data_IF_666497205354
#
_entry.id   IF_666497205354
#
_cell.length_a   1.000
_cell.length_b   1.000
_cell.length_c   1.000
_cell.angle_alpha   90.00
_cell.angle_beta   90.00
_cell.angle_gamma   90.00
#
_symmetry.space_group_name_H-M   'P 1'
#
loop_
_entity.id
_entity.type
_entity.pdbx_description
1 polymer ?
#
# COMPACT_ATOMS: atom_id res chain seq x y z
N UNK A 1 0.35 -3.37 -35.28
CA UNK A 1 -0.66 -4.00 -33.95
C UNK A 1 -0.63 -5.37 -33.39
N UNK A 2 0.68 -5.48 -32.09
CA UNK A 2 0.78 -6.71 -31.85
C UNK A 2 -0.42 -7.23 -31.56
N UNK A 3 -0.89 -8.67 -31.40
CA UNK A 3 -2.31 -9.22 -30.96
C UNK A 3 -1.56 -9.53 -30.07
N UNK A 4 -2.25 -9.50 -28.75
CA UNK A 4 -2.23 -9.95 -27.03
C UNK A 4 -2.43 -11.23 -27.62
N UNK A 5 -1.61 -11.93 -26.77
CA UNK A 5 -1.18 -13.52 -26.66
C UNK A 5 -2.49 -14.61 -25.76
N UNK A 6 -3.50 -15.03 -25.85
CA UNK A 6 -4.70 -14.90 -25.03
C UNK A 6 -4.52 -16.11 -23.86
N UNK A 7 -3.50 -16.81 -24.46
CA UNK A 7 -2.89 -17.62 -23.13
C UNK A 7 -1.30 -17.05 -22.10
N UNK A 8 -1.01 -15.54 -22.33
CA UNK A 8 -0.33 -15.16 -21.53
C UNK A 8 -1.04 -14.75 -20.42
N UNK A 9 -0.52 -14.93 -19.09
CA UNK A 9 -1.17 -14.22 -17.88
C UNK A 9 -1.24 -12.93 -17.87
N UNK A 10 -2.33 -12.18 -17.84
CA UNK A 10 -3.43 -10.80 -17.96
C UNK A 10 -2.34 -10.15 -16.74
N UNK A 11 -1.31 -10.70 -15.65
CA UNK A 11 -1.04 -9.76 -14.41
C UNK A 11 0.14 -10.93 -14.41
N UNK A 12 1.80 -9.86 -14.36
CA UNK A 12 2.65 -10.26 -14.27
C UNK A 12 3.54 -9.10 -13.15
N UNK A 13 4.88 -10.00 -12.87
CA UNK A 13 5.94 -9.14 -11.92
C UNK A 13 6.07 -7.78 -12.72
N UNK A 14 6.41 -7.39 -14.14
CA UNK A 14 6.66 -6.14 -14.57
C UNK A 14 5.69 -5.04 -14.40
N UNK A 15 4.23 -5.05 -14.02
CA UNK A 15 2.55 -4.55 -13.82
C UNK A 15 2.35 -4.29 -11.98
N UNK A 16 3.63 -5.61 -11.19
CA UNK A 16 3.60 -5.30 -10.02
C UNK A 16 4.53 -4.21 -9.16
N UNK A 17 5.90 -4.01 -10.33
CA UNK A 17 6.61 -3.34 -10.27
C UNK A 17 6.35 -1.52 -10.44
N UNK A 18 5.39 -1.40 -11.32
CA UNK A 18 4.98 -0.03 -11.13
C UNK A 18 4.16 0.64 -10.89
N UNK A 19 3.18 -0.50 -10.26
CA UNK A 19 2.04 -0.26 -9.23
C UNK A 19 2.45 0.84 -8.23
N UNK A 20 3.07 0.67 -7.44
CA UNK A 20 3.63 1.76 -6.34
C UNK A 20 3.74 3.23 -6.92
N UNK A 21 4.52 3.09 -8.29
CA UNK A 21 4.96 4.89 -8.47
C UNK A 21 3.23 5.23 -9.52
N UNK A 22 2.35 3.93 -9.88
CA UNK A 22 1.07 4.76 -10.43
C UNK A 22 0.24 4.85 -9.67
N UNK A 23 0.44 4.36 -8.17
CA UNK A 23 -0.98 4.87 -7.64
C UNK A 23 -0.94 6.14 -6.78
N UNK A 24 -0.59 6.65 -6.53
CA UNK A 24 0.26 8.29 -6.07
C UNK A 24 -1.13 9.55 -7.34
N UNK A 25 -0.79 8.97 -8.20
CA UNK A 25 -1.36 10.03 -9.41
C UNK A 25 -2.60 9.49 -10.08
N UNK A 26 -3.16 8.62 -9.60
CA UNK A 26 -4.52 7.77 -9.99
C UNK A 26 -4.98 7.98 -8.83
N UNK A 27 -4.75 8.09 -7.73
CA UNK A 27 -6.10 8.11 -6.00
C UNK A 27 -5.35 9.32 -5.59
N UNK A 28 -6.43 10.24 -6.04
CA UNK A 28 -6.39 11.64 -5.03
C UNK A 28 -6.49 11.81 -3.76
N UNK A 29 -5.83 12.20 -3.21
CA UNK A 29 -5.75 12.03 -1.91
C UNK A 29 -4.98 10.65 -0.90
N UNK A 30 -3.98 10.25 -1.65
CA UNK A 30 -3.49 8.61 -1.65
C UNK A 30 -2.77 8.87 -0.43
N UNK A 31 -1.59 10.09 -0.42
CA UNK A 31 -0.72 10.22 0.94
C UNK A 31 -1.36 10.75 2.25
N UNK A 32 -2.66 11.96 2.21
CA UNK A 32 -3.76 11.77 3.31
C UNK A 32 -4.40 10.52 3.71
N UNK A 33 -4.66 9.70 3.23
CA UNK A 33 -5.00 8.03 3.38
C UNK A 33 -4.57 7.60 4.19
N UNK A 34 -2.82 7.64 3.51
CA UNK A 34 -2.09 6.21 4.69
C UNK A 34 -1.50 7.28 6.07
N UNK A 35 -1.46 8.53 6.02
CA UNK A 35 -1.65 9.55 7.43
C UNK A 35 -2.54 9.02 7.98
N UNK A 36 -3.77 9.21 7.78
CA UNK A 36 -4.75 8.84 8.91
C UNK A 36 -5.12 7.43 8.98
N UNK A 37 -4.68 6.69 8.33
CA UNK A 37 -4.42 4.92 8.09
C UNK A 37 -3.47 4.80 9.42
N UNK A 38 -2.64 5.45 9.47
CA UNK A 38 -1.61 4.96 10.68
C UNK A 38 -2.02 5.86 11.60
N UNK A 39 -2.45 6.80 11.72
CA UNK A 39 -3.13 6.95 12.99
C UNK A 39 -4.33 6.46 13.99
N UNK A 40 -5.19 5.97 12.83
CA UNK A 40 -6.10 4.84 13.22
C UNK A 40 -6.17 3.62 13.91
N UNK A 41 -4.42 3.26 13.13
CA UNK A 41 -3.55 1.61 13.88
C UNK A 41 -2.83 2.49 15.22
N UNK A 42 -2.49 3.46 15.57
CA UNK A 42 -1.81 3.82 16.27
C UNK A 42 -2.45 3.90 17.71
N UNK A 43 -3.93 4.02 17.43
CA UNK A 43 -4.92 4.12 18.49
C UNK A 43 -5.62 2.58 19.04
N UNK A 44 -5.25 2.08 17.84
CA UNK A 44 -5.91 0.22 17.92
C UNK A 44 -5.48 -0.64 18.36
N UNK A 45 -3.92 -0.31 17.90
CA UNK A 45 -2.61 -1.94 17.64
C UNK A 45 -1.61 -1.19 19.08
N UNK A 46 -1.39 -2.57 19.90
CA UNK A 46 -0.44 -2.65 20.72
C UNK A 46 0.91 -1.69 19.96
N UNK A 47 1.77 -1.32 20.75
CA UNK A 47 3.15 -1.05 20.00
C UNK A 47 3.91 -2.35 19.87
N UNK A 48 3.86 -3.59 20.24
CA UNK A 48 3.74 -4.88 19.89
C UNK A 48 3.06 -5.61 18.74
N UNK A 49 2.06 -4.85 18.27
CA UNK A 49 0.44 -5.06 17.81
C UNK A 49 1.13 -5.90 16.42
N UNK A 50 1.18 -6.51 15.70
CA UNK A 50 0.59 -7.33 14.31
C UNK A 50 -0.17 -7.03 13.41
N UNK A 51 0.30 -6.55 12.22
CA UNK A 51 -0.64 -5.83 11.37
C UNK A 51 -0.70 -7.06 10.09
N UNK A 52 -1.45 -6.99 9.61
CA UNK A 52 -1.76 -8.00 8.12
C UNK A 52 -2.64 -7.36 7.22
N UNK A 53 -1.30 -6.65 6.30
CA UNK A 53 -1.89 -6.05 4.84
C UNK A 53 -2.80 -6.96 3.80
N UNK A 54 -3.78 -7.31 4.20
CA UNK A 54 -4.59 -8.08 3.03
C UNK A 54 -4.46 -6.86 1.35
N UNK A 55 -3.70 -7.53 0.44
CA UNK A 55 -3.61 -6.97 -0.86
C UNK A 55 -2.91 -5.85 -1.14
N UNK A 56 -1.58 -5.70 -0.40
CA UNK A 56 -1.01 -4.75 -0.25
C UNK A 56 -0.17 -4.13 -2.00
N UNK A 57 -0.48 -4.47 -3.02
CA UNK A 57 -0.43 -3.82 -3.97
C UNK A 57 1.35 -4.34 -4.34
N UNK A 58 1.63 -3.39 -4.97
CA UNK A 58 3.10 -3.31 -5.33
C UNK A 58 4.04 -3.10 -4.39
N UNK A 59 3.52 -3.38 -2.61
CA UNK A 59 4.31 -3.28 -1.66
C UNK A 59 4.70 -2.19 -1.18
N UNK A 60 4.14 -0.86 -1.51
CA UNK A 60 3.95 0.53 -0.93
C UNK A 60 3.39 0.66 0.45
N UNK A 61 2.33 -0.06 0.68
CA UNK A 61 1.91 -0.24 2.05
C UNK A 61 2.46 -0.30 3.29
N UNK A 62 3.88 -1.21 2.60
CA UNK A 62 4.88 -1.89 3.91
C UNK A 62 5.90 -0.56 4.23
N UNK A 63 6.23 0.28 3.21
CA UNK A 63 7.26 1.29 3.31
C UNK A 63 6.37 2.65 4.18
N UNK A 64 5.09 2.97 3.67
CA UNK A 64 4.60 4.21 4.37
C UNK A 64 3.40 3.69 5.50
N UNK A 65 2.93 2.80 6.33
CA UNK A 65 2.47 2.43 7.33
C UNK A 65 3.64 2.59 8.55
N UNK A 66 4.27 3.45 9.00
CA UNK A 66 4.95 4.03 9.81
C UNK A 66 4.15 4.18 11.29
N UNK A 67 4.04 3.41 12.21
CA UNK A 67 3.36 3.75 13.38
C UNK A 67 4.16 4.43 14.32
N UNK A 68 4.20 5.65 14.44
CA UNK A 68 4.77 6.62 15.22
C UNK A 68 4.52 6.35 16.56
N UNK A 69 4.94 5.61 17.62
CA UNK A 69 4.63 5.95 19.02
C UNK A 69 4.99 7.27 19.45
N UNK A 70 3.91 8.16 19.57
CA UNK A 70 3.87 9.24 20.00
C UNK A 70 2.32 9.23 21.24
N UNK A 71 2.74 8.79 22.58
CA UNK A 71 2.17 8.77 23.34
C UNK A 71 2.79 9.27 24.17
N UNK A 72 2.86 10.46 24.07
CA UNK A 72 3.23 10.85 25.97
C UNK A 72 1.98 12.04 26.22
N UNK A 73 0.42 10.90 26.66
CA UNK A 73 -0.61 11.14 26.87
C UNK A 73 -1.10 10.28 28.02
#
# INVERSE_FOLDING_TARGET
MKTPNPTAPAFGAGHASTYAAGTPRTVPGFDGLHAMTSQLLAERVKEDGKILVLGAGGGLARARISVSSAADW
#
